data_IF_774826437276
#
_entry.id   IF_774826437276
#
_cell.length_a   1.000
_cell.length_b   1.000
_cell.length_c   1.000
_cell.angle_alpha   90.00
_cell.angle_beta   90.00
_cell.angle_gamma   90.00
#
_symmetry.space_group_name_H-M   'P 1'
#
loop_
_entity.id
_entity.type
_entity.pdbx_description
1 polymer ?
#
# COMPACT_ATOMS: atom_id res chain seq x y z
N UNK A 1 -7.61 19.57 -6.20
CA UNK A 1 -6.76 19.65 -5.04
C UNK A 1 -5.25 18.49 -5.14
N UNK A 2 -5.96 17.46 -5.38
CA UNK A 2 -4.58 16.14 -5.84
C UNK A 2 -3.86 16.56 -6.63
N UNK A 3 -4.45 17.24 -8.12
CA UNK A 3 -3.38 17.30 -9.36
C UNK A 3 -1.97 18.35 -8.50
N UNK A 4 -2.79 19.51 -8.10
CA UNK A 4 -1.45 20.51 -7.71
C UNK A 4 -0.47 20.28 -6.51
N UNK A 5 -0.88 19.45 -5.37
CA UNK A 5 -0.08 19.02 -4.67
C UNK A 5 1.06 17.74 -4.91
N UNK A 6 0.94 17.18 -5.91
CA UNK A 6 1.87 16.28 -7.40
C UNK A 6 3.02 17.40 -7.55
N UNK A 7 3.00 18.76 -7.18
CA UNK A 7 4.17 19.38 -8.22
C UNK A 7 5.20 20.30 -7.30
N UNK A 8 4.57 20.38 -5.96
CA UNK A 8 5.38 21.02 -4.66
C UNK A 8 5.81 20.44 -3.87
N UNK A 9 6.94 20.64 -3.28
CA UNK A 9 7.53 19.79 -2.32
C UNK A 9 6.80 21.08 -1.24
N UNK A 10 6.31 22.30 -0.87
CA UNK A 10 5.76 22.71 0.04
C UNK A 10 4.31 21.97 1.07
N UNK A 11 4.84 22.67 1.96
CA UNK A 11 3.60 22.13 2.89
C UNK A 11 1.95 22.74 1.74
N UNK A 12 1.26 21.88 1.38
CA UNK A 12 0.09 21.79 0.76
C UNK A 12 -0.66 22.79 1.36
N UNK A 13 -0.86 23.15 2.83
CA UNK A 13 -1.55 24.04 3.12
C UNK A 13 -1.42 25.79 3.11
N UNK A 14 -0.35 26.18 3.07
CA UNK A 14 0.44 27.51 2.69
C UNK A 14 0.10 27.28 0.87
N UNK A 15 0.51 26.24 0.14
CA UNK A 15 0.27 26.62 -0.93
C UNK A 15 -0.89 26.30 -2.01
N UNK A 16 -2.20 25.79 -0.80
CA UNK A 16 -3.22 25.31 -1.57
C UNK A 16 -4.48 26.41 -0.39
N UNK A 17 -3.96 27.68 0.45
CA UNK A 17 -4.94 28.43 1.30
C UNK A 17 -5.76 29.06 0.80
N UNK A 18 -5.64 29.49 -0.71
CA UNK A 18 -6.93 30.69 -1.03
C UNK A 18 -7.68 29.68 -2.03
N UNK A 19 -7.16 28.40 -2.45
CA UNK A 19 -8.29 27.39 -2.87
C UNK A 19 -9.13 26.69 -2.00
N UNK A 20 -8.31 26.74 -0.44
CA UNK A 20 -9.28 25.74 0.59
C UNK A 20 -10.38 26.56 1.40
N UNK A 21 -9.96 28.02 1.55
CA UNK A 21 -10.64 29.07 1.79
C UNK A 21 -12.04 29.26 0.93
N UNK A 22 -11.81 29.38 -0.37
CA UNK A 22 -13.22 29.43 -1.12
C UNK A 22 -13.86 28.17 -1.02
N UNK A 23 -12.83 26.60 -1.22
CA UNK A 23 -13.96 25.60 -0.84
C UNK A 23 -15.03 25.28 0.23
N UNK A 24 -14.59 26.18 1.66
CA UNK A 24 -14.59 26.42 2.96
C UNK A 24 -15.96 26.85 2.81
N UNK A 25 -15.96 28.14 2.27
CA UNK A 25 -16.56 29.52 1.89
C UNK A 25 -18.11 29.01 1.13
N UNK A 26 -17.76 27.70 0.36
CA UNK A 26 -18.65 26.99 -0.66
C UNK A 26 -19.67 26.12 -0.55
N UNK A 27 -19.12 25.34 0.83
CA UNK A 27 -19.67 24.14 1.13
C UNK A 27 -20.27 24.39 2.93
N UNK A 28 -19.87 25.37 3.57
CA UNK A 28 -20.12 26.30 4.52
C UNK A 28 -19.60 25.27 5.92
N UNK A 29 -18.61 24.44 5.59
CA UNK A 29 -17.92 23.63 6.68
C UNK A 29 -16.92 23.24 6.52
N UNK A 30 -15.50 23.23 7.73
CA UNK A 30 -14.17 23.56 8.26
C UNK A 30 -13.55 22.38 7.27
N UNK A 31 -12.67 22.59 6.38
CA UNK A 31 -12.02 21.73 5.85
C UNK A 31 -10.50 22.27 6.40
N UNK A 32 -9.87 20.80 6.55
CA UNK A 32 -8.53 20.38 6.80
C UNK A 32 -8.04 19.74 5.91
N UNK A 33 -6.53 19.98 5.38
CA UNK A 33 -5.49 19.06 4.65
C UNK A 33 -4.42 18.24 5.54
N UNK A 34 -4.95 17.36 6.29
CA UNK A 34 -4.13 16.51 7.32
C UNK A 34 -3.22 16.05 7.07
N UNK A 35 -3.00 15.27 5.93
CA UNK A 35 -1.57 14.79 5.33
C UNK A 35 -1.47 14.84 3.84
N UNK A 36 -0.17 14.66 2.93
CA UNK A 36 -0.01 15.02 1.71
C UNK A 36 0.99 13.64 1.22
N UNK A 37 1.10 13.34 0.40
CA UNK A 37 2.49 12.53 -0.38
C UNK A 37 2.49 13.00 -1.50
N UNK A 38 3.74 12.48 -1.74
CA UNK A 38 4.92 12.86 -3.53
C UNK A 38 5.58 12.04 -4.00
N UNK A 39 5.07 11.43 -4.60
CA UNK A 39 5.99 10.20 -5.28
C UNK A 39 6.99 11.07 -6.73
N UNK A 40 7.88 11.11 -6.58
CA UNK A 40 8.89 10.59 -7.90
C UNK A 40 9.54 9.41 -8.02
N UNK A 41 9.51 9.30 -9.56
CA UNK A 41 9.70 7.66 -10.09
C UNK A 41 11.20 7.68 -9.36
N UNK A 42 11.18 6.60 -9.12
CA UNK A 42 12.49 6.04 -8.43
C UNK A 42 13.11 4.99 -10.06
N UNK A 43 14.28 5.25 -10.45
CA UNK A 43 14.49 4.54 -11.93
C UNK A 43 13.34 4.26 -13.08
N UNK A 44 13.56 2.81 -13.24
CA UNK A 44 12.08 2.32 -14.25
C UNK A 44 11.21 1.75 -13.44
N UNK A 45 10.09 1.97 -14.33
CA UNK A 45 8.48 1.90 -13.48
C UNK A 45 7.50 2.53 -13.92
N UNK A 46 6.62 2.95 -12.77
CA UNK A 46 5.39 3.71 -13.30
C UNK A 46 4.86 4.07 -11.74
N UNK A 47 4.34 5.49 -11.23
CA UNK A 47 3.94 5.85 -10.48
C UNK A 47 2.02 6.14 -10.80
N UNK A 48 1.51 5.17 -9.66
CA UNK A 48 0.03 5.11 -10.17
C UNK A 48 -1.04 5.88 -9.16
N UNK A 49 -1.93 6.84 -9.35
CA UNK A 49 -2.96 7.19 -8.66
C UNK A 49 -3.86 6.62 -8.53
N UNK A 50 -4.81 6.60 -7.89
CA UNK A 50 -6.02 5.88 -7.90
C UNK A 50 -7.17 6.55 -6.33
N UNK A 51 -8.18 7.10 -6.87
CA UNK A 51 -9.18 7.26 -6.69
C UNK A 51 -10.41 6.62 -6.36
N UNK A 52 -10.64 6.05 -5.19
CA UNK A 52 -12.01 5.64 -4.72
C UNK A 52 -12.82 6.06 -3.63
N UNK A 53 -14.26 5.40 -4.38
CA UNK A 53 -15.65 5.87 -3.21
C UNK A 53 -16.11 7.33 -3.61
N UNK A 54 -15.69 7.82 -4.31
CA UNK A 54 -16.28 9.38 -5.12
C UNK A 54 -15.02 10.18 -4.19
N UNK A 55 -13.80 9.95 -4.41
CA UNK A 55 -12.55 10.86 -3.52
C UNK A 55 -12.34 10.40 -1.73
N UNK A 56 -12.89 9.47 -1.61
CA UNK A 56 -13.39 9.50 0.49
C UNK A 56 -11.95 8.67 -0.20
N UNK A 57 -11.23 7.78 -0.95
CA UNK A 57 -10.06 6.61 -0.58
C UNK A 57 -9.50 7.37 -1.82
N UNK A 58 -7.70 7.45 -1.62
CA UNK A 58 -6.57 7.98 -2.33
C UNK A 58 -5.84 7.38 -2.55
N UNK A 59 -4.85 6.44 -3.22
CA UNK A 59 -3.96 6.00 -3.44
C UNK A 59 -2.70 6.33 -4.13
N UNK A 60 -1.59 6.15 -3.87
CA UNK A 60 -0.17 6.17 -4.62
C UNK A 60 0.38 5.18 -4.15
N UNK A 61 1.17 4.86 -5.46
CA UNK A 61 1.93 3.11 -5.49
C UNK A 61 2.96 3.48 -6.69
N UNK A 62 4.21 2.95 -5.98
CA UNK A 62 5.56 2.50 -7.29
C UNK A 62 5.54 1.35 -7.59
N UNK A 63 5.50 0.93 -9.38
CA UNK A 63 5.59 -0.17 -9.24
C UNK A 63 7.17 0.30 -10.40
N UNK A 64 8.35 -0.66 -9.82
CA UNK A 64 9.36 -0.60 -10.39
C UNK A 64 9.56 -1.89 -11.58
N UNK A 65 10.67 -1.90 -12.37
CA UNK A 65 11.05 -2.81 -12.93
C UNK A 65 12.41 -2.89 -13.62
N UNK A 66 13.33 -3.49 -14.36
CA UNK A 66 14.54 -2.87 -14.76
C UNK A 66 14.71 -2.71 -16.10
N UNK A 67 13.34 -2.91 -16.88
CA UNK A 67 13.33 -2.42 -18.43
C UNK A 67 12.27 -1.44 -18.32
N UNK A 68 13.19 -0.28 -19.08
CA UNK A 68 12.26 0.48 -20.02
C UNK A 68 10.75 0.18 -20.76
N UNK A 69 11.24 -0.83 -21.48
CA UNK A 69 10.15 -1.09 -22.37
C UNK A 69 8.76 -2.32 -21.75
N UNK A 70 9.42 -2.65 -19.79
CA UNK A 70 8.17 -2.88 -19.59
C UNK A 70 7.28 -2.11 -19.17
N UNK A 71 7.85 -0.85 -18.60
CA UNK A 71 6.84 0.48 -18.25
C UNK A 71 5.99 0.78 -18.87
N UNK A 72 6.37 0.48 -19.87
CA UNK A 72 4.89 0.64 -21.22
C UNK A 72 4.45 -0.01 -21.77
N UNK A 73 4.55 -1.64 -21.22
CA UNK A 73 4.01 -2.55 -21.61
C UNK A 73 2.54 -2.32 -20.56
N UNK A 74 1.63 -3.11 -21.91
CA UNK A 74 0.09 -3.16 -21.41
C UNK A 74 -0.22 -3.69 -19.93
N UNK A 75 0.60 -4.97 -19.80
CA UNK A 75 0.13 -5.86 -19.43
C UNK A 75 1.20 -5.63 -17.87
N UNK A 76 1.68 -4.64 -17.89
CA UNK A 76 2.84 -3.84 -16.53
C UNK A 76 1.78 -2.80 -16.20
N UNK A 77 0.97 -2.25 -16.98
CA UNK A 77 0.45 -0.56 -16.90
C UNK A 77 -0.91 -1.65 -16.32
N UNK A 78 -1.56 -2.46 -16.54
CA UNK A 78 -2.80 -3.23 -16.02
C UNK A 78 -2.43 -4.06 -14.40
N UNK A 79 -1.38 -4.20 -14.35
CA UNK A 79 -1.11 -4.87 -12.90
C UNK A 79 -0.59 -4.03 -11.91
N UNK A 80 -0.26 -2.55 -12.20
CA UNK A 80 0.19 -1.55 -11.39
C UNK A 80 -1.54 -0.44 -11.26
N UNK A 81 -2.16 -1.04 -11.98
CA UNK A 81 -3.45 -0.52 -11.72
C UNK A 81 -4.74 -1.30 -11.00
N UNK A 82 -3.96 -2.55 -11.09
CA UNK A 82 -5.24 -3.44 -10.03
C UNK A 82 -4.27 -3.43 -8.74
N UNK A 83 -2.88 -3.63 -8.53
CA UNK A 83 -2.51 -3.44 -7.18
C UNK A 83 -3.07 -1.61 -6.68
N UNK A 84 -3.46 -1.16 -7.31
CA UNK A 84 -3.76 0.62 -6.84
C UNK A 84 -5.44 0.08 -5.92
N UNK A 85 -6.05 -1.11 -6.92
CA UNK A 85 -7.24 -0.87 -6.69
C UNK A 85 -7.23 -1.95 -5.21
N UNK A 86 -5.93 -2.78 -5.27
CA UNK A 86 -6.03 -3.97 -4.25
C UNK A 86 -5.54 -2.97 -3.16
N UNK A 87 -4.76 -1.88 -2.81
CA UNK A 87 -4.34 -1.15 -1.90
C UNK A 87 -5.74 -0.15 -1.35
N UNK A 88 -6.55 0.09 -2.18
CA UNK A 88 -7.58 0.72 -1.66
C UNK A 88 -8.50 -0.11 -1.13
N UNK A 89 -8.56 -1.24 -1.39
CA UNK A 89 -9.85 -2.65 -0.80
C UNK A 89 -9.36 -2.84 0.20
N UNK A 90 -8.00 -3.48 0.05
CA UNK A 90 -7.65 -4.50 1.35
C UNK A 90 -6.57 -3.90 2.61
N UNK A 91 -6.49 -2.26 2.39
CA UNK A 91 -5.95 -1.42 3.08
C UNK A 91 -4.70 -1.83 4.14
N UNK A 92 -3.71 -2.36 3.20
CA UNK A 92 -2.48 -2.70 3.91
C UNK A 92 -1.62 -1.81 4.99
N UNK A 93 -0.94 -2.31 5.92
CA UNK A 93 -0.65 -1.31 6.58
C UNK A 93 0.92 -1.37 6.35
N UNK A 94 1.33 -2.05 5.90
CA UNK A 94 2.97 -2.26 5.41
C UNK A 94 3.10 -3.26 4.09
N UNK A 95 4.31 -2.29 3.41
CA UNK A 95 4.38 -3.37 2.63
C UNK A 95 4.88 -4.79 1.93
N UNK A 96 6.15 -5.08 3.11
CA UNK A 96 6.36 -6.11 3.45
C UNK A 96 6.65 -6.27 4.49
N UNK A 97 7.12 -7.82 5.72
CA UNK A 97 7.04 -8.06 6.93
C UNK A 97 8.48 -7.57 7.76
N UNK A 98 9.73 -7.25 6.59
CA UNK A 98 10.62 -6.69 7.61
C UNK A 98 9.95 -4.88 7.67
N UNK A 99 9.15 -4.65 6.93
CA UNK A 99 8.70 -2.97 7.71
C UNK A 99 7.56 -2.84 8.87
N UNK A 100 7.64 -4.19 9.31
CA UNK A 100 6.64 -3.87 10.55
C UNK A 100 7.23 -3.64 11.73
N UNK A 101 7.18 -2.72 12.36
CA UNK A 101 8.41 -2.72 13.90
C UNK A 101 8.15 -3.60 14.58
N UNK A 102 9.47 -3.92 14.80
CA UNK A 102 10.13 -4.60 15.55
C UNK A 102 9.24 -5.30 16.99
N UNK A 103 9.17 -3.79 17.86
CA UNK A 103 8.13 -3.84 18.94
C UNK A 103 6.70 -4.37 18.84
N UNK A 104 6.28 -4.12 17.02
CA UNK A 104 4.98 -5.09 16.83
C UNK A 104 4.77 -6.30 16.69
N UNK A 105 5.76 -6.91 16.21
CA UNK A 105 5.89 -8.11 15.98
C UNK A 105 6.17 -8.68 17.05
N UNK A 106 7.10 -8.27 18.08
CA UNK A 106 7.45 -8.78 19.47
C UNK A 106 5.82 -8.83 20.34
N UNK A 107 5.26 -7.84 20.34
CA UNK A 107 3.56 -7.69 21.01
C UNK A 107 3.09 -8.94 20.60
N UNK A 108 3.05 -9.07 19.16
CA UNK A 108 1.95 -10.11 18.64
C UNK A 108 2.35 -11.44 18.71
N UNK A 109 3.52 -11.46 18.89
CA UNK A 109 4.21 -13.34 18.91
C UNK A 109 4.16 -13.46 20.44
N UNK A 110 4.27 -12.39 21.48
CA UNK A 110 3.63 -13.02 22.96
C UNK A 110 1.62 -13.27 23.19
N UNK A 111 1.76 -12.49 22.48
CA UNK A 111 -0.18 -12.28 22.61
C UNK A 111 -0.43 -13.81 22.11
N UNK A 112 0.10 -14.38 20.30
CA UNK A 112 -0.03 -15.41 20.22
C UNK A 112 0.58 -16.90 20.90
N UNK A 113 1.14 -16.19 21.45
CA UNK A 113 2.20 -17.79 22.73
C UNK A 113 1.07 -17.97 24.02
N UNK A 114 0.82 -16.46 24.81
CA UNK A 114 -0.35 -16.81 25.69
C UNK A 114 -1.66 -17.38 25.77
N UNK A 115 -1.95 -17.23 24.46
CA UNK A 115 -2.94 -17.75 23.63
C UNK A 115 -2.94 -19.40 23.70
N UNK A 116 -1.62 -20.26 23.92
CA UNK A 116 -1.65 -21.25 23.57
C UNK A 116 -0.84 -21.81 24.79
N UNK A 117 -0.74 -21.02 26.02
CA UNK A 117 0.17 -21.70 26.98
C UNK A 117 -0.81 -22.73 27.32
N UNK A 118 0.46 -23.74 28.00
CA UNK A 118 0.18 -25.32 28.49
C UNK A 118 0.46 -26.50 27.53
N UNK A 119 0.85 -25.90 25.88
CA UNK A 119 1.24 -26.72 25.20
C UNK A 119 2.74 -26.84 25.27
N UNK A 120 3.10 -28.05 24.79
CA UNK A 120 5.01 -27.74 24.54
C UNK A 120 5.08 -27.26 23.84
N UNK A 121 6.84 -26.46 24.46
CA UNK A 121 7.88 -25.30 23.63
C UNK A 121 7.60 -25.36 22.03
N UNK A 122 7.86 -26.30 21.54
CA UNK A 122 7.89 -26.81 20.06
C UNK A 122 6.63 -26.48 19.53
N UNK A 123 5.62 -27.04 19.94
CA UNK A 123 4.09 -26.77 19.32
C UNK A 123 3.90 -25.52 19.89
N UNK A 124 4.14 -24.68 21.09
CA UNK A 124 4.01 -23.04 21.03
C UNK A 124 4.61 -22.39 19.23
N UNK A 125 5.72 -22.76 19.45
CA UNK A 125 6.66 -21.90 18.34
C UNK A 125 5.76 -22.02 17.07
N UNK A 126 5.55 -23.47 16.60
CA UNK A 126 4.78 -24.02 15.43
C UNK A 126 3.77 -23.10 15.19
N UNK A 127 3.21 -22.65 16.24
CA UNK A 127 1.44 -22.23 16.02
C UNK A 127 1.71 -20.53 15.68
N UNK A 128 2.40 -20.24 17.14
CA UNK A 128 2.74 -18.60 17.05
C UNK A 128 3.25 -18.81 15.71
N UNK A 129 3.98 -19.37 14.40
CA UNK A 129 5.12 -19.07 13.13
C UNK A 129 4.22 -18.95 12.41
N UNK A 130 3.00 -19.88 12.15
CA UNK A 130 1.72 -20.10 11.84
C UNK A 130 0.44 -18.55 11.78
N UNK A 131 0.40 -18.53 13.07
CA UNK A 131 -0.30 -17.15 13.33
C UNK A 131 0.42 -15.75 12.94
N UNK A 132 1.56 -15.66 13.00
CA UNK A 132 2.47 -14.62 12.28
C UNK A 132 2.31 -14.75 10.94
N UNK A 133 2.22 -15.78 10.19
CA UNK A 133 2.41 -15.67 8.91
C UNK A 133 0.75 -14.96 8.09
N UNK A 134 -0.04 -15.62 8.99
CA UNK A 134 -1.56 -14.67 8.86
C UNK A 134 -1.50 -13.59 9.31
N UNK A 135 -0.77 -12.90 10.68
CA UNK A 135 -1.19 -11.93 10.50
C UNK A 135 0.06 -10.89 9.43
N UNK A 136 0.77 -11.40 9.00
CA UNK A 136 1.82 -10.71 7.72
C UNK A 136 0.62 -10.90 6.34
N UNK A 137 0.08 -11.57 6.34
CA UNK A 137 -1.15 -11.54 5.15
C UNK A 137 -1.91 -10.90 5.27
N UNK A 138 -2.96 -10.75 6.29
CA UNK A 138 -3.36 -9.69 7.08
C UNK A 138 -2.81 -7.99 6.68
N UNK A 139 -1.81 -7.34 7.40
CA UNK A 139 -1.38 -6.46 7.42
C UNK A 139 0.06 -6.23 5.93
N UNK A 140 0.75 -6.75 5.49
CA UNK A 140 1.50 -6.18 4.52
C UNK A 140 1.16 -6.63 3.10
N UNK A 141 1.17 -5.80 2.32
CA UNK A 141 1.07 -6.12 0.83
C UNK A 141 1.43 -7.05 0.32
N UNK A 142 2.51 -7.08 -0.13
CA UNK A 142 2.97 -8.30 -0.52
C UNK A 142 2.55 -9.69 -0.59
N UNK A 143 2.19 -10.01 1.14
CA UNK A 143 1.60 -10.91 1.62
C UNK A 143 0.30 -11.19 1.45
N UNK A 144 -0.54 -10.84 1.38
CA UNK A 144 -2.10 -10.03 0.89
C UNK A 144 -2.57 -10.95 -0.02
N UNK A 145 -3.58 -11.47 0.07
CA UNK A 145 -4.37 -12.43 -1.32
C UNK A 145 -4.81 -11.39 -2.25
N UNK A 146 -4.19 -11.76 -3.01
CA UNK A 146 -4.76 -10.30 -4.34
C UNK A 146 -6.49 -10.39 -4.58
N UNK A 147 -7.00 -9.49 -4.43
CA UNK A 147 -8.17 -8.96 -4.48
C UNK A 147 -9.12 -9.35 -5.39
N UNK A 148 -8.47 -9.71 -6.86
CA UNK A 148 -9.13 -10.16 -7.94
C UNK A 148 -8.87 -11.59 -8.19
N UNK A 149 -8.29 -12.31 -7.40
CA UNK A 149 -7.66 -13.66 -7.44
C UNK A 149 -6.85 -14.29 -6.30
N UNK A 150 -7.70 -14.82 -5.20
CA UNK A 150 -7.38 -14.94 -3.67
C UNK A 150 -6.50 -15.86 -3.71
N UNK A 151 -6.65 -17.14 -4.73
CA UNK A 151 -5.10 -18.23 -4.24
C UNK A 151 -4.01 -17.72 -4.41
N UNK A 152 -3.95 -16.29 -5.30
CA UNK A 152 -2.57 -15.66 -5.14
C UNK A 152 -2.67 -14.84 -4.15
N UNK A 153 -1.06 -14.64 -3.95
CA UNK A 153 -0.16 -13.89 -2.93
C UNK A 153 -0.06 -12.67 -3.79
N UNK A 154 -0.05 -11.24 -3.71
CA UNK A 154 0.22 -10.02 -4.51
C UNK A 154 2.15 -10.82 -5.09
N UNK A 155 2.75 -11.03 -3.76
CA UNK A 155 3.87 -11.64 -4.41
C UNK A 155 4.30 -12.67 -5.78
N UNK A 156 3.17 -13.42 -5.34
CA UNK A 156 2.80 -14.56 -6.62
C UNK A 156 2.43 -13.62 -8.04
N UNK A 157 1.37 -12.83 -7.86
CA UNK A 157 1.37 -11.81 -9.05
C UNK A 157 2.27 -11.17 -9.55
N UNK A 158 2.96 -10.32 -8.83
CA UNK A 158 4.38 -10.09 -9.14
C UNK A 158 5.46 -10.75 -9.98
N UNK A 159 5.60 -11.63 -9.38
CA UNK A 159 6.63 -13.41 -9.61
C UNK A 159 5.87 -13.50 -11.35
N UNK A 160 4.52 -14.12 -11.25
CA UNK A 160 4.04 -14.41 -12.64
C UNK A 160 4.22 -13.40 -13.53
N UNK A 161 3.73 -12.32 -13.15
CA UNK A 161 3.76 -10.89 -14.49
C UNK A 161 5.06 -10.05 -14.88
N UNK A 162 6.16 -10.60 -13.75
CA UNK A 162 7.62 -10.63 -14.23
C UNK A 162 7.92 -11.50 -14.81
N UNK A 163 7.71 -12.96 -15.27
CA UNK A 163 8.11 -14.03 -15.77
C UNK A 163 7.18 -13.59 -17.11
N UNK A 164 6.35 -13.32 -17.57
CA UNK A 164 5.00 -13.36 -18.69
C UNK A 164 6.11 -11.97 -19.35
N UNK A 165 6.81 -10.95 -18.77
CA UNK A 165 7.27 -9.79 -19.35
C UNK A 165 9.08 -9.93 -19.58
N UNK A 166 9.43 -10.68 -18.97
CA UNK A 166 11.08 -11.02 -18.67
C UNK A 166 11.49 -10.43 -18.09
N UNK A 167 11.10 -9.81 -17.03
CA UNK A 167 11.41 -8.58 -16.27
C UNK A 167 11.15 -9.16 -14.27
N UNK A 168 11.90 -8.03 -13.92
CA UNK A 168 11.70 -8.51 -12.79
C UNK A 168 10.69 -7.14 -12.25
N UNK A 169 9.27 -7.47 -11.50
CA UNK A 169 8.32 -6.21 -10.86
C UNK A 169 8.86 -6.21 -9.22
N UNK A 170 8.82 -4.84 -9.02
CA UNK A 170 8.97 -4.29 -7.72
C UNK A 170 7.83 -3.63 -7.09
N UNK A 171 7.04 -3.95 -5.64
CA UNK A 171 6.17 -2.66 -5.38
C UNK A 171 7.57 -1.70 -4.68
N UNK A 172 7.99 -0.57 -5.12
CA UNK A 172 8.95 0.31 -4.27
C UNK A 172 8.34 0.84 -2.87
N UNK A 173 7.00 1.39 -2.88
CA UNK A 173 6.19 2.03 -1.85
C UNK A 173 4.75 2.44 -2.25
N UNK A 174 3.88 2.39 -1.32
CA UNK A 174 2.69 3.20 -2.06
C UNK A 174 2.03 3.79 -0.52
N UNK A 175 1.00 4.53 -0.59
CA UNK A 175 0.33 5.33 0.37
C UNK A 175 -0.95 5.21 0.36
N UNK A 176 -1.38 5.17 1.33
CA UNK A 176 -3.31 4.90 1.28
C UNK A 176 -3.46 6.00 2.27
N UNK A 177 -4.84 7.43 1.15
CA UNK A 177 -5.33 7.59 2.40
C UNK A 177 -6.71 7.65 2.65
N UNK A 178 -7.86 7.94 3.64
CA UNK A 178 -9.02 7.91 3.02
C UNK A 178 -9.30 8.79 4.18
N UNK A 179 -10.28 9.60 3.74
CA UNK A 179 -11.25 11.02 4.12
C UNK A 179 -11.81 10.61 5.94
N UNK A 180 -11.47 11.47 6.74
CA UNK A 180 -11.48 11.15 8.03
C UNK A 180 -10.72 10.61 9.00
N UNK A 181 -9.77 9.94 8.46
CA UNK A 181 -8.75 9.06 9.18
C UNK A 181 -7.32 10.22 9.37
#
# INVERSE_FOLDING_TARGET
MAQKAATTDEVLGDTLKDVLIAKIAEIGENIVISRNARFTLQGMGRVQPYIHLGGKVGVLIELGCDKEATAADPVFIDVIKDLSLHVAACSPRYLKPADVPAAEVAAEREIYAKQVEGKPPQIIEKIVDGKMKKFYADNCLVDQPFVKEPKQSVTDLLSEKGKQLGDTLVIRRFVRYQLGQ
#
